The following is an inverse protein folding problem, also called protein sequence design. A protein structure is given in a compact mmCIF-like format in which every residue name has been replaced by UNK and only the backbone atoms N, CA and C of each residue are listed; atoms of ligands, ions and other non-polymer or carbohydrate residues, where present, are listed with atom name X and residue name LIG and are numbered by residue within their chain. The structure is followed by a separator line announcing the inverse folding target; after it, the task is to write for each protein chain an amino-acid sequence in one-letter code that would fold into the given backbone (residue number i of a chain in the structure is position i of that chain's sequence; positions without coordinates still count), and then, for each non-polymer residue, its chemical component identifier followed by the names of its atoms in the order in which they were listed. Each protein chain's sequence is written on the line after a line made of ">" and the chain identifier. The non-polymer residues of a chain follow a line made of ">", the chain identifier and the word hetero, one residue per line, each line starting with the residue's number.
data_IF_455909918718
#
_entry.id   IF_455909918718
#
_cell.length_a   1.000
_cell.length_b   1.000
_cell.length_c   1.000
_cell.angle_alpha   90.00
_cell.angle_beta   90.00
_cell.angle_gamma   90.00
#
_symmetry.space_group_name_H-M   'P 1'
#
loop_
_entity.id
_entity.type
_entity.pdbx_description
1 polymer ?
#
# COMPACT_ATOMS: atom_id res chain seq x y z
N UNK A 1 -13.66 24.16 9.82
CA UNK A 1 -15.02 23.08 10.58
C UNK A 1 -15.87 23.12 8.89
N UNK A 2 -15.94 23.86 7.75
CA UNK A 2 -16.51 23.57 6.74
C UNK A 2 -16.42 22.92 6.00
N UNK A 3 -15.53 22.24 5.40
CA UNK A 3 -14.73 21.02 5.01
C UNK A 3 -15.55 19.71 5.46
N UNK A 4 -15.48 19.54 6.71
CA UNK A 4 -16.23 18.20 6.90
C UNK A 4 -17.37 18.36 7.59
N UNK A 5 -18.10 19.48 7.78
CA UNK A 5 -19.20 19.47 7.45
C UNK A 5 -20.23 19.33 5.73
N UNK A 6 -19.46 19.91 4.83
CA UNK A 6 -19.91 18.88 3.96
C UNK A 6 -19.77 18.11 3.16
N UNK A 7 -18.54 17.42 3.95
CA UNK A 7 -18.51 15.75 3.68
C UNK A 7 -19.37 15.50 4.26
N UNK A 8 -19.54 15.57 5.93
CA UNK A 8 -21.17 15.46 5.76
C UNK A 8 -22.96 15.23 4.83
N UNK A 9 -22.91 16.63 4.89
CA UNK A 9 -23.95 16.84 4.00
C UNK A 9 -24.55 15.67 2.85
N UNK A 10 -23.08 16.05 2.06
CA UNK A 10 -22.61 15.29 0.76
C UNK A 10 -22.94 13.92 0.81
N UNK A 11 -21.86 13.09 2.31
CA UNK A 11 -22.37 11.65 2.09
C UNK A 11 -23.83 11.21 2.94
N UNK A 12 -24.63 12.00 3.20
CA UNK A 12 -26.05 11.62 3.65
C UNK A 12 -26.78 12.11 2.04
N UNK A 13 -26.85 12.85 1.30
CA UNK A 13 -26.99 12.93 0.32
C UNK A 13 -26.73 11.95 -1.19
N UNK A 14 -25.69 11.59 -1.52
CA UNK A 14 -25.40 10.38 -2.01
C UNK A 14 -25.71 9.04 -1.66
N UNK A 15 -25.76 9.05 -0.76
CA UNK A 15 -26.64 7.70 -0.04
C UNK A 15 -28.08 7.89 -0.22
N UNK A 16 -28.98 8.84 -0.31
CA UNK A 16 -30.51 8.98 -0.38
C UNK A 16 -30.44 8.67 -1.96
N UNK A 17 -29.92 9.42 -2.95
CA UNK A 17 -29.97 8.97 -4.51
C UNK A 17 -29.29 8.14 -4.75
N UNK A 18 -28.47 7.03 -3.98
CA UNK A 18 -28.11 5.78 -4.48
C UNK A 18 -28.74 4.44 -4.18
N UNK A 19 -29.89 4.70 -2.96
CA UNK A 19 -30.70 4.11 -2.61
C UNK A 19 -32.21 4.55 -3.38
N UNK A 20 -32.57 5.19 -3.81
CA UNK A 20 -33.69 5.79 -4.65
C UNK A 20 -33.92 5.31 -5.62
N UNK A 21 -32.61 5.12 -6.69
CA UNK A 21 -31.70 4.49 -8.06
C UNK A 21 -31.64 3.37 -8.05
N UNK A 22 -31.33 2.48 -7.11
CA UNK A 22 -31.28 1.24 -7.12
C UNK A 22 -31.80 0.38 -6.12
N UNK A 23 -33.30 0.34 -6.02
CA UNK A 23 -34.51 0.03 -4.90
C UNK A 23 -34.33 -1.23 -5.58
N UNK A 24 -33.09 -2.34 -5.21
CA UNK A 24 -33.34 -3.73 -5.10
C UNK A 24 -34.52 -4.06 -3.57
N UNK A 25 -35.13 -4.83 -4.05
CA UNK A 25 -36.06 -4.81 -2.52
C UNK A 25 -35.18 -6.08 -1.40
N UNK A 26 -34.02 -7.01 -1.75
CA UNK A 26 -33.61 -7.24 -0.61
C UNK A 26 -31.72 -6.84 -0.22
N UNK A 27 -31.83 -5.60 -0.70
CA UNK A 27 -30.44 -4.63 -0.54
C UNK A 27 -30.57 -3.61 0.46
N UNK A 28 -30.36 -4.08 1.57
CA UNK A 28 -30.31 -2.70 2.38
C UNK A 28 -29.02 -1.98 2.65
N UNK A 29 -28.34 -1.65 1.93
CA UNK A 29 -27.43 -1.31 2.18
C UNK A 29 -26.53 -0.49 3.40
N UNK A 30 -26.39 -1.08 4.37
CA UNK A 30 -25.72 0.10 5.29
C UNK A 30 -25.16 1.13 5.30
N UNK A 31 -25.39 2.35 5.81
CA UNK A 31 -24.49 3.80 5.36
C UNK A 31 -23.18 3.56 5.51
N UNK A 32 -22.99 2.85 6.79
CA UNK A 32 -21.36 2.06 7.21
C UNK A 32 -21.01 1.57 6.06
N UNK A 33 -21.14 0.59 5.10
CA UNK A 33 -21.24 0.08 4.23
C UNK A 33 -20.77 0.79 2.73
N UNK A 34 -21.80 1.73 2.36
CA UNK A 34 -22.02 2.26 1.60
C UNK A 34 -20.96 3.32 1.67
N UNK A 35 -20.67 4.06 2.90
CA UNK A 35 -19.72 4.78 3.03
C UNK A 35 -17.83 4.36 2.74
N UNK A 36 -18.10 3.25 2.99
CA UNK A 36 -16.55 2.14 2.76
C UNK A 36 -16.24 2.40 1.99
N UNK A 37 -17.41 1.43 0.75
CA UNK A 37 -17.17 1.80 -0.24
C UNK A 37 -16.81 2.95 -1.41
N UNK A 38 -17.42 3.73 -0.89
CA UNK A 38 -17.12 5.01 -1.75
C UNK A 38 -15.80 5.47 -1.03
N UNK A 39 -15.82 5.37 0.17
CA UNK A 39 -14.09 5.83 0.51
C UNK A 39 -13.18 4.89 -0.71
N UNK A 40 -13.54 4.03 -0.69
CA UNK A 40 -12.44 2.63 -0.81
C UNK A 40 -12.29 2.90 -2.62
N UNK A 41 -13.42 3.40 -3.02
CA UNK A 41 -13.57 3.86 -4.62
C UNK A 41 -12.52 4.77 -4.94
N UNK A 42 -12.85 6.35 -4.31
CA UNK A 42 -12.04 7.29 -4.35
C UNK A 42 -10.62 6.82 -4.16
N UNK A 43 -10.13 6.10 -3.09
CA UNK A 43 -8.86 5.70 -2.87
C UNK A 43 -7.92 4.74 -3.83
N UNK A 44 -8.79 4.20 -4.36
CA UNK A 44 -8.10 3.08 -5.62
C UNK A 44 -7.18 3.30 -6.10
N UNK A 45 -7.28 4.62 -7.26
CA UNK A 45 -6.21 4.73 -7.97
C UNK A 45 -4.84 5.30 -7.36
N UNK A 46 -5.29 6.25 -5.84
CA UNK A 46 -3.94 6.54 -5.39
C UNK A 46 -2.79 5.57 -4.76
N UNK A 47 -4.16 4.29 -3.70
CA UNK A 47 -3.66 2.96 -3.63
C UNK A 47 -2.35 2.34 -4.91
N UNK A 48 -3.07 1.93 -6.21
CA UNK A 48 -2.48 1.57 -6.99
C UNK A 48 -1.30 2.62 -7.40
N UNK A 49 -1.09 4.00 -7.23
CA UNK A 49 0.26 4.52 -7.50
C UNK A 49 0.69 4.44 -6.27
N UNK A 50 0.38 4.04 -5.17
CA UNK A 50 1.61 3.79 -3.73
C UNK A 50 1.98 2.47 -4.02
N UNK A 51 1.36 1.68 -4.15
CA UNK A 51 1.78 0.46 -4.42
C UNK A 51 2.89 0.19 -5.58
N UNK A 52 3.20 0.91 -6.23
CA UNK A 52 4.57 1.07 -6.84
C UNK A 52 5.92 1.82 -6.60
N UNK A 53 5.68 2.16 -5.10
CA UNK A 53 6.72 3.09 -4.69
C UNK A 53 8.04 1.66 -3.95
N UNK A 54 8.93 2.23 -4.46
CA UNK A 54 10.16 1.09 -3.79
C UNK A 54 10.72 1.22 -2.66
N UNK A 55 10.47 2.42 -1.88
CA UNK A 55 11.69 2.78 -1.12
C UNK A 55 10.54 3.35 0.34
N UNK A 56 10.04 2.00 0.41
CA UNK A 56 9.16 1.59 1.73
C UNK A 56 9.82 0.14 2.29
N UNK A 57 9.77 0.21 3.91
CA UNK A 57 10.41 -1.32 4.14
C UNK A 57 9.74 -2.87 3.54
N UNK A 58 9.79 -3.54 3.32
CA UNK A 58 9.42 -5.07 2.87
C UNK A 58 7.71 -5.39 2.69
N UNK A 59 7.82 -5.26 4.75
CA UNK A 59 6.24 -5.94 5.30
C UNK A 59 5.40 -4.69 4.57
N UNK A 60 5.98 -3.28 4.23
CA UNK A 60 4.92 -2.37 4.33
C UNK A 60 4.07 -2.49 2.58
N UNK A 61 5.48 -2.93 1.67
CA UNK A 61 5.27 -2.62 0.55
C UNK A 61 4.69 -4.33 0.04
N UNK A 62 4.79 -5.11 0.71
CA UNK A 62 3.61 -6.60 0.47
C UNK A 62 2.28 -6.03 0.74
N UNK A 63 2.22 -5.15 2.04
CA UNK A 63 0.80 -4.91 2.68
C UNK A 63 0.09 -4.10 1.29
N UNK A 64 0.90 -2.77 1.51
CA UNK A 64 -0.22 -2.07 0.32
C UNK A 64 -0.17 -2.99 -1.49
N UNK A 65 0.47 -3.74 -1.91
CA UNK A 65 0.24 -4.54 -2.85
C UNK A 65 -1.02 -5.26 -2.82
N UNK A 66 -0.92 -5.80 -1.62
CA UNK A 66 -2.15 -6.87 -1.39
C UNK A 66 -3.63 -6.46 -1.06
N UNK A 67 -3.33 -4.48 -0.42
CA UNK A 67 -4.44 -3.59 0.01
C UNK A 67 -5.19 -3.42 -1.97
N UNK A 68 -4.21 -2.82 -2.30
CA UNK A 68 -4.40 -2.65 -3.80
C UNK A 68 -4.89 -3.41 -4.84
N UNK A 69 -4.86 -4.33 -4.64
CA UNK A 69 -5.38 -5.77 -5.52
C UNK A 69 -4.21 -6.38 -6.54
N UNK A 70 -2.96 -5.50 -6.15
CA UNK A 70 -1.79 -5.78 -7.39
C UNK A 70 -1.05 -6.90 -6.86
N UNK A 71 -1.65 -7.90 -6.07
CA UNK A 71 -0.59 -9.19 -5.42
C UNK A 71 -0.82 -9.94 -6.69
N UNK A 72 -0.31 -9.60 -8.09
CA UNK A 72 -0.09 -10.45 -9.36
C UNK A 72 1.58 -11.19 -9.26
N UNK A 73 1.40 -11.96 -8.92
CA UNK A 73 2.49 -12.97 -9.29
C UNK A 73 4.15 -12.45 -9.13
N UNK A 74 4.67 -13.34 -7.71
CA UNK A 74 6.47 -13.05 -7.59
C UNK A 74 7.13 -12.64 -8.83
N UNK A 75 7.36 -12.75 -9.84
CA UNK A 75 7.70 -12.82 -11.07
C UNK A 75 8.46 -11.68 -11.47
N UNK A 76 8.01 -10.63 -11.03
CA UNK A 76 8.74 -9.08 -11.79
C UNK A 76 9.79 -8.65 -10.33
N UNK A 77 10.56 -9.40 -9.95
CA UNK A 77 11.88 -9.23 -9.18
C UNK A 77 11.92 -7.58 -9.74
N UNK A 78 11.69 -6.59 -8.77
CA UNK A 78 12.22 -5.17 -9.32
C UNK A 78 13.50 -5.44 -8.87
N UNK A 79 13.98 -4.57 -10.23
CA UNK A 79 15.48 -4.94 -10.68
C UNK A 79 16.20 -3.59 -9.63
N UNK A 80 16.87 -4.38 -8.50
CA UNK A 80 17.01 -3.41 -7.38
C UNK A 80 18.38 -2.21 -7.88
N UNK A 81 18.14 -1.41 -8.09
CA UNK A 81 18.62 -0.15 -8.30
C UNK A 81 20.20 -0.28 -7.30
N UNK A 82 21.27 -0.79 -8.44
CA UNK A 82 22.91 -1.17 -7.97
C UNK A 82 23.14 -0.44 -7.03
N UNK A 83 23.67 -0.39 -5.77
CA UNK A 83 23.94 -0.23 -4.71
C UNK A 83 22.70 0.53 -3.59
N UNK A 84 21.88 -0.57 -2.96
CA UNK A 84 21.10 0.01 -2.00
C UNK A 84 21.47 -0.71 -0.48
N UNK A 85 21.80 0.12 0.53
CA UNK A 85 22.18 -0.30 1.64
C UNK A 85 21.60 -1.18 2.65
N UNK A 86 22.11 -2.38 2.40
CA UNK A 86 21.26 -3.45 2.94
C UNK A 86 21.54 -3.15 4.62
N UNK A 87 20.39 -3.68 5.56
CA UNK A 87 20.77 -3.86 7.17
C UNK A 87 21.06 -5.47 6.62
N UNK A 88 22.25 -5.41 7.58
CA UNK A 88 22.74 -6.65 7.90
C UNK A 88 21.87 -7.50 9.09
N UNK A 89 21.12 -8.55 8.90
CA UNK A 89 20.56 -9.47 9.80
C UNK A 89 20.99 -9.69 11.46
N UNK A 90 22.82 -9.61 11.43
CA UNK A 90 23.51 -10.42 12.26
C UNK A 90 24.49 -8.82 12.57
N UNK A 91 24.38 -7.84 12.11
CA UNK A 91 25.40 -6.66 12.70
C UNK A 91 24.37 -5.33 13.02
N UNK A 92 25.13 -4.68 14.29
CA UNK A 92 24.13 -3.50 14.94
C UNK A 92 25.69 -2.53 14.23
N UNK A 93 25.86 -2.51 13.47
CA UNK A 93 26.59 -1.90 12.12
C UNK A 93 26.47 -1.21 10.94
N UNK A 94 25.94 -0.17 10.30
CA UNK A 94 25.94 0.04 8.88
C UNK A 94 26.82 -0.80 8.04
N UNK A 95 26.70 -1.48 7.19
CA UNK A 95 27.80 -2.02 6.28
C UNK A 95 27.66 -1.25 5.21
N UNK A 96 28.77 -0.11 4.92
CA UNK A 96 28.62 0.15 3.51
C UNK A 96 29.34 -1.18 2.63
N UNK A 97 28.51 -1.36 1.42
CA UNK A 97 29.01 -2.40 0.78
C UNK A 97 29.83 -1.97 -0.43
N UNK A 98 30.62 -1.86 0.28
CA UNK A 98 32.53 -1.88 -0.78
C UNK A 98 33.17 -2.52 -0.76
N UNK A 99 33.54 -4.01 -0.47
CA UNK A 99 34.45 -4.31 -0.59
C UNK A 99 34.16 -6.27 -0.64
N UNK A 100 34.07 -6.56 -2.07
CA UNK A 100 34.51 -7.98 -2.52
C UNK A 100 34.41 -8.50 -1.67
N UNK A 101 33.71 -9.76 -1.43
CA UNK A 101 33.58 -11.18 -0.56
C UNK A 101 34.73 -12.02 -1.14
N UNK A 102 35.70 -11.54 -1.59
CA UNK A 102 37.01 -12.31 -2.54
C UNK A 102 38.33 -12.69 -0.81
N UNK A 103 38.35 -11.52 -0.20
CA UNK A 103 39.53 -11.72 0.42
C UNK A 103 39.50 -12.22 1.94
N UNK A 104 38.19 -12.41 2.45
CA UNK A 104 38.49 -13.00 4.29
C UNK A 104 38.73 -13.86 4.83
N UNK A 105 39.62 -14.64 4.22
CA UNK A 105 40.58 -16.09 4.79
C UNK A 105 41.68 -15.92 4.79
N UNK A 106 42.58 -15.35 5.06
CA UNK A 106 43.96 -14.83 5.41
C UNK A 106 44.12 -14.26 6.12
N UNK A 107 44.05 -14.65 7.85
CA UNK A 107 44.87 -13.27 8.91
C UNK A 107 44.33 -14.68 9.93
N UNK A 108 44.86 -15.83 10.26
CA UNK A 108 45.23 -16.71 11.20
C UNK A 108 46.25 -17.61 11.12
N UNK A 109 47.71 -16.92 11.55
CA UNK A 109 48.37 -17.70 12.06
C UNK A 109 49.64 -16.74 12.89
#
# INVERSE_FOLDING_TARGET
>A
MIFFELMNITGINTQVIHTANNEDPGNDLKRRNFLKEIALDLLDPHLKLRATETNVPQAVLQRRQEVAGTSANNDKQLEMPGNIRKYCSSAKIKIDHGITAKNAKKLYV
#
